data_IF_171769088199
#
_entry.id   IF_171769088199
#
_cell.length_a   1.000
_cell.length_b   1.000
_cell.length_c   1.000
_cell.angle_alpha   90.00
_cell.angle_beta   90.00
_cell.angle_gamma   90.00
#
_symmetry.space_group_name_H-M   'P 1'
#
loop_
_entity.id
_entity.type
_entity.pdbx_description
1 polymer ?
#
# COMPACT_ATOMS: atom_id res chain seq x y z
N UNK A 1 22.93 13.08 -1.94
CA UNK A 1 21.55 14.17 -1.12
C UNK A 1 21.62 13.41 0.32
N UNK A 2 21.15 14.56 1.24
CA UNK A 2 20.29 14.34 2.10
C UNK A 2 19.07 13.29 2.19
N UNK A 3 19.02 12.55 2.89
CA UNK A 3 17.58 11.99 3.28
C UNK A 3 16.41 13.18 3.26
N UNK A 4 16.88 14.26 4.15
CA UNK A 4 16.05 15.51 4.19
C UNK A 4 15.76 16.00 2.97
N UNK A 5 16.42 16.02 1.95
CA UNK A 5 16.19 16.21 0.34
C UNK A 5 15.28 15.61 -0.41
N UNK A 6 15.52 14.03 0.05
CA UNK A 6 14.49 13.72 -0.50
C UNK A 6 13.14 13.31 -0.26
N UNK A 7 12.79 13.25 1.36
CA UNK A 7 11.63 13.50 1.99
C UNK A 7 11.19 14.51 1.42
N UNK A 8 11.38 15.71 1.36
CA UNK A 8 10.49 16.93 0.42
C UNK A 8 10.43 16.78 -0.76
N UNK A 9 11.36 15.92 -1.35
CA UNK A 9 11.16 15.74 -2.80
C UNK A 9 9.48 14.93 -2.71
N UNK A 10 9.73 13.80 -2.21
CA UNK A 10 8.19 13.19 -2.16
C UNK A 10 7.52 13.73 -1.63
N UNK A 11 7.29 14.62 -0.62
CA UNK A 11 6.32 15.67 0.06
C UNK A 11 5.73 16.91 -1.32
N UNK A 12 6.57 17.31 -1.69
CA UNK A 12 6.56 18.69 -2.51
C UNK A 12 6.14 18.01 -4.10
N UNK A 13 5.86 16.81 -4.53
CA UNK A 13 5.59 15.96 -5.77
C UNK A 13 4.61 15.78 -5.63
N UNK A 14 3.58 16.48 -6.60
CA UNK A 14 1.96 16.61 -6.92
C UNK A 14 1.35 15.03 -7.54
N UNK A 15 2.73 14.11 -8.41
CA UNK A 15 2.58 13.12 -8.30
C UNK A 15 2.07 12.28 -7.58
N UNK A 16 2.46 12.48 -6.03
CA UNK A 16 2.64 11.44 -5.09
C UNK A 16 1.14 11.03 -4.25
N UNK A 17 0.71 9.89 -3.96
CA UNK A 17 -0.12 9.95 -3.19
C UNK A 17 -0.65 11.08 -2.08
N UNK A 18 -1.93 11.81 -2.00
CA UNK A 18 -2.13 12.26 0.09
C UNK A 18 -2.05 11.42 1.00
N UNK A 19 -2.48 9.57 1.04
CA UNK A 19 -1.80 8.69 1.87
C UNK A 19 -0.55 9.07 2.02
N UNK A 20 0.61 8.58 0.69
CA UNK A 20 1.64 8.65 1.16
C UNK A 20 2.32 10.11 1.72
N UNK A 21 2.00 11.06 1.10
CA UNK A 21 2.33 12.06 2.03
C UNK A 21 1.79 12.56 3.64
N UNK A 22 0.56 12.49 3.93
CA UNK A 22 0.24 12.32 4.97
C UNK A 22 1.17 11.40 5.81
N UNK A 23 1.40 9.96 5.23
CA UNK A 23 1.62 9.05 5.90
C UNK A 23 3.69 9.66 6.18
N UNK A 24 4.08 9.95 5.53
CA UNK A 24 5.48 10.38 5.50
C UNK A 24 5.25 11.90 6.55
N UNK A 25 4.75 12.79 6.56
CA UNK A 25 4.65 13.95 7.18
C UNK A 25 4.24 13.53 8.67
N UNK A 26 3.59 12.59 9.06
CA UNK A 26 3.30 11.53 10.01
C UNK A 26 4.46 11.31 10.70
N UNK A 27 5.36 10.46 10.33
CA UNK A 27 6.60 9.86 10.21
C UNK A 27 7.73 10.25 10.57
N UNK A 28 7.54 11.71 10.45
CA UNK A 28 9.46 12.61 10.17
C UNK A 28 9.24 13.13 11.85
N UNK A 29 8.02 13.22 12.69
CA UNK A 29 7.92 13.35 13.94
C UNK A 29 8.40 12.46 14.83
N UNK A 30 8.04 10.89 14.39
CA UNK A 30 8.56 10.15 15.11
C UNK A 30 10.70 9.84 15.12
N UNK A 31 10.10 8.53 16.27
CA UNK A 31 11.60 8.11 16.17
C UNK A 31 11.96 7.33 14.73
N UNK A 32 12.72 7.47 14.12
CA UNK A 32 13.38 6.94 12.81
C UNK A 32 12.98 5.30 12.85
N UNK A 33 13.21 4.68 14.61
CA UNK A 33 13.57 2.97 13.91
C UNK A 33 11.86 2.45 14.29
N UNK A 34 11.13 2.78 15.26
CA UNK A 34 9.55 2.62 14.95
C UNK A 34 8.63 3.60 13.62
N UNK A 35 9.18 4.57 13.07
CA UNK A 35 8.92 4.91 11.83
C UNK A 35 8.77 3.85 10.83
N UNK A 36 9.85 3.46 10.55
CA UNK A 36 10.42 2.30 9.44
C UNK A 36 9.71 0.71 10.21
N UNK A 37 9.80 0.63 10.89
CA UNK A 37 9.28 -0.84 11.75
C UNK A 37 8.02 -0.61 11.54
N UNK A 38 6.62 0.06 11.53
CA UNK A 38 5.20 0.12 11.23
C UNK A 38 5.49 0.74 9.89
N UNK A 39 6.43 0.79 8.94
CA UNK A 39 6.47 1.23 7.46
C UNK A 39 6.16 -0.45 7.19
N UNK A 40 6.96 -0.99 7.56
CA UNK A 40 7.24 -2.67 7.25
C UNK A 40 6.01 -3.48 7.42
N UNK A 41 5.59 -4.00 8.31
CA UNK A 41 4.32 -3.44 8.68
C UNK A 41 2.97 -3.42 7.76
N UNK A 42 3.24 -2.25 7.48
CA UNK A 42 2.25 -1.66 6.79
C UNK A 42 2.43 -1.98 5.53
N UNK A 43 3.40 -2.36 4.85
CA UNK A 43 3.95 -2.76 3.66
C UNK A 43 3.14 -4.44 3.43
N UNK A 44 3.38 -4.91 4.63
CA UNK A 44 3.36 -6.62 4.92
C UNK A 44 1.64 -6.59 4.53
N UNK A 45 0.76 -5.60 5.38
CA UNK A 45 -0.05 -5.40 5.78
C UNK A 45 -1.45 -5.53 4.13
N UNK A 46 -0.52 -4.53 3.62
CA UNK A 46 -1.53 -4.08 2.32
C UNK A 46 -1.18 -5.24 0.99
N UNK A 47 0.38 -5.85 0.81
CA UNK A 47 0.24 -7.00 0.10
C UNK A 47 -0.17 -7.94 0.30
N UNK A 48 -1.22 -8.32 1.87
CA UNK A 48 -1.62 -9.60 2.04
C UNK A 48 -3.12 -9.17 1.40
N UNK A 49 -3.52 -7.63 1.80
CA UNK A 49 -4.63 -7.74 1.86
C UNK A 49 -5.06 -7.60 0.09
N UNK A 50 -4.10 -6.83 -0.60
CA UNK A 50 -4.05 -7.17 -2.39
C UNK A 50 -4.03 -8.64 -2.59
N UNK A 51 -3.77 -9.46 -2.20
CA UNK A 51 -3.59 -10.75 -2.60
C UNK A 51 -4.85 -11.05 -2.52
N UNK A 52 -5.35 -11.20 -1.01
CA UNK A 52 -6.94 -11.39 -1.13
C UNK A 52 -7.75 -11.11 -1.53
N UNK A 53 -7.73 -9.19 -1.69
CA UNK A 53 -8.30 -9.02 -2.93
C UNK A 53 -8.68 -9.68 -4.21
N UNK A 54 -7.37 -10.39 -5.02
CA UNK A 54 -7.23 -10.38 -5.97
C UNK A 54 -7.69 -11.87 -6.37
N UNK A 55 -7.37 -12.33 -5.12
CA UNK A 55 -7.54 -14.47 -4.97
C UNK A 55 -9.17 -14.06 -4.81
N UNK A 56 -9.69 -13.16 -4.36
CA UNK A 56 -11.32 -13.48 -4.09
C UNK A 56 -12.23 -13.15 -5.24
N UNK A 57 -11.49 -12.07 -6.26
CA UNK A 57 -12.07 -12.18 -7.93
C UNK A 57 -11.86 -12.90 -8.33
N UNK A 58 -10.64 -13.73 -8.64
CA UNK A 58 -10.32 -14.83 -9.40
C UNK A 58 -10.85 -16.18 -8.77
N UNK A 59 -11.51 -16.22 -7.56
CA UNK A 59 -12.63 -17.00 -7.14
C UNK A 59 -13.96 -16.99 -7.67
N UNK A 60 -14.29 -15.44 -7.28
CA UNK A 60 -15.56 -15.39 -8.27
C UNK A 60 -15.86 -15.49 -9.51
N UNK A 61 -14.76 -14.67 -10.38
CA UNK A 61 -14.80 -15.38 -11.98
C UNK A 61 -15.25 -17.05 -12.46
N UNK A 62 -14.30 -17.77 -11.47
CA UNK A 62 -14.34 -19.21 -12.08
C UNK A 62 -15.34 -20.11 -11.32
N UNK A 63 -16.06 -19.33 -10.55
CA UNK A 63 -17.95 -19.83 -9.90
C UNK A 63 -18.56 -19.41 -11.02
N UNK A 64 -18.91 -17.96 -11.55
CA UNK A 64 -19.35 -17.86 -12.55
C UNK A 64 -19.37 -18.57 -13.96
N UNK A 65 -18.11 -18.86 -13.91
CA UNK A 65 -18.09 -19.73 -15.40
C UNK A 65 -18.43 -20.98 -15.08
N UNK A 66 -18.08 -21.68 -14.12
CA UNK A 66 -18.65 -23.44 -13.66
C UNK A 66 -20.03 -23.07 -13.57
N UNK A 67 -21.07 -22.24 -13.29
CA UNK A 67 -22.51 -22.12 -13.56
C UNK A 67 -23.24 -21.85 -14.93
N UNK A 68 -22.56 -21.78 -15.58
CA UNK A 68 -22.80 -21.31 -17.18
C UNK A 68 -22.72 -22.68 -18.04
N UNK A 69 -21.33 -23.18 -17.99
CA UNK A 69 -21.51 -24.53 -18.04
C UNK A 69 -22.51 -25.76 -17.53
N UNK A 70 -22.49 -25.49 -16.84
CA UNK A 70 -24.11 -26.57 -16.51
C UNK A 70 -25.70 -26.30 -16.30
N UNK A 71 -25.69 -25.06 -17.24
CA UNK A 71 -26.93 -24.45 -17.71
C UNK A 71 -27.40 -24.92 -19.30
#
# INVERSE_FOLDING_TARGET
MAINEEIQAVLSNPGTSDWLKCSLEKAIHRDCVDAANDAELLHDLLIRWCDEALNADSALLQADHGRRIRS
#
